data_IF_034981137987
#
_entry.id   IF_034981137987
#
_cell.length_a   1.000
_cell.length_b   1.000
_cell.length_c   1.000
_cell.angle_alpha   90.00
_cell.angle_beta   90.00
_cell.angle_gamma   90.00
#
_symmetry.space_group_name_H-M   'P 1'
#
loop_
_entity.id
_entity.type
_entity.pdbx_description
1 polymer ?
#
# COMPACT_ATOMS: atom_id res chain seq x y z
N UNK A 1 11.46 8.35 7.58
CA UNK A 1 12.35 9.00 8.85
C UNK A 1 13.25 8.15 8.51
N UNK A 2 14.70 8.37 8.65
CA UNK A 2 16.47 8.34 8.89
C UNK A 2 16.10 7.91 10.36
N UNK A 3 15.89 6.72 11.36
CA UNK A 3 15.82 6.80 12.65
C UNK A 3 16.88 7.53 13.56
N UNK A 4 17.85 7.76 12.76
CA UNK A 4 18.82 8.85 13.36
C UNK A 4 18.45 10.35 14.11
N UNK A 5 16.98 10.63 13.24
CA UNK A 5 16.65 12.07 14.29
C UNK A 5 15.72 11.56 16.00
N UNK A 6 15.25 10.38 15.62
CA UNK A 6 14.60 9.99 16.96
C UNK A 6 15.34 9.21 18.39
N UNK A 7 17.06 9.24 18.25
CA UNK A 7 17.94 8.74 19.10
C UNK A 7 17.57 9.82 20.29
N UNK A 8 17.56 9.11 21.27
CA UNK A 8 17.36 9.73 23.06
C UNK A 8 15.85 10.61 23.01
N UNK A 9 15.41 10.43 22.41
CA UNK A 9 13.61 10.97 22.47
C UNK A 9 12.71 10.08 22.75
N UNK A 10 11.69 10.38 23.43
CA UNK A 10 10.48 9.87 24.07
C UNK A 10 9.50 10.07 22.97
N UNK A 11 8.79 8.92 22.30
CA UNK A 11 7.84 9.21 21.05
C UNK A 11 6.74 8.85 21.75
N UNK A 12 5.78 10.04 21.30
CA UNK A 12 4.21 10.28 21.57
C UNK A 12 3.89 10.15 20.25
N UNK A 13 3.02 9.23 19.82
CA UNK A 13 2.12 8.90 18.48
C UNK A 13 0.39 9.84 18.65
N UNK A 14 0.28 10.84 17.73
CA UNK A 14 -0.68 11.53 17.97
C UNK A 14 -1.29 11.04 16.56
N UNK A 15 -2.70 10.74 16.75
CA UNK A 15 -4.04 9.61 16.31
C UNK A 15 -4.74 11.18 15.47
N UNK A 16 -4.39 12.09 14.60
CA UNK A 16 -5.00 12.93 13.93
C UNK A 16 -6.98 13.30 14.51
N UNK A 17 -6.92 12.25 13.29
CA UNK A 17 -8.07 11.64 12.93
C UNK A 17 -9.12 11.34 14.47
N UNK A 18 -8.76 10.47 15.46
CA UNK A 18 -9.08 10.41 17.06
C UNK A 18 -8.77 11.47 17.84
N UNK A 19 -8.13 12.69 17.32
CA UNK A 19 -7.68 13.93 18.48
C UNK A 19 -6.76 13.82 19.84
N UNK A 20 -5.84 12.54 19.34
CA UNK A 20 -5.41 11.85 21.25
C UNK A 20 -3.88 11.67 20.46
N UNK A 21 -3.28 12.02 21.47
CA UNK A 21 -2.10 11.79 21.52
C UNK A 21 -1.50 10.82 22.69
N UNK A 22 -0.82 9.46 22.28
CA UNK A 22 -0.32 8.71 23.54
C UNK A 22 0.87 8.18 23.61
N UNK A 23 1.64 8.09 24.52
CA UNK A 23 2.96 7.93 24.71
C UNK A 23 3.09 6.30 24.21
N UNK A 24 4.24 6.37 23.39
CA UNK A 24 4.28 5.01 22.41
C UNK A 24 5.22 3.93 23.67
N UNK A 25 5.55 5.08 24.59
CA UNK A 25 6.40 3.79 25.26
C UNK A 25 7.81 3.47 24.65
N UNK A 26 8.57 3.87 23.96
CA UNK A 26 9.60 3.52 23.41
C UNK A 26 10.73 4.60 22.93
N UNK A 27 11.65 4.34 23.13
CA UNK A 27 12.50 5.65 22.70
C UNK A 27 13.83 5.03 21.73
N UNK A 28 14.51 6.32 21.24
CA UNK A 28 14.92 5.76 20.06
C UNK A 28 16.63 5.52 20.52
N UNK A 29 17.22 4.48 19.86
CA UNK A 29 18.94 4.31 20.29
C UNK A 29 19.71 3.81 19.09
N UNK A 30 20.74 4.14 19.06
CA UNK A 30 22.23 3.38 18.20
C UNK A 30 22.19 2.02 18.93
N UNK A 31 21.84 1.10 17.91
CA UNK A 31 22.61 -0.54 18.07
C UNK A 31 22.44 -0.69 16.58
N UNK A 32 24.40 -1.48 16.88
CA UNK A 32 24.89 -1.83 15.71
C UNK A 32 25.14 -1.00 14.48
N UNK A 33 25.16 0.50 14.89
CA UNK A 33 25.64 1.59 13.77
C UNK A 33 23.86 1.61 13.09
N UNK A 34 22.69 1.13 13.50
CA UNK A 34 21.57 1.39 12.84
C UNK A 34 20.75 2.19 13.92
N UNK A 35 19.86 3.34 13.45
CA UNK A 35 19.02 3.47 14.31
C UNK A 35 17.97 2.68 14.96
N UNK A 36 17.21 2.30 15.96
CA UNK A 36 16.82 1.18 16.56
C UNK A 36 15.54 2.06 17.31
N UNK A 37 14.09 1.40 17.49
CA UNK A 37 13.49 1.71 18.83
C UNK A 37 13.63 0.79 19.68
N UNK A 38 13.23 1.02 20.89
CA UNK A 38 13.44 0.33 22.12
C UNK A 38 11.95 0.58 22.80
N UNK A 39 11.37 -0.66 23.67
CA UNK A 39 10.69 -0.26 24.93
C UNK A 39 11.22 0.06 25.99
N UNK A 40 10.89 1.56 26.74
CA UNK A 40 11.29 2.10 28.27
C UNK A 40 11.31 0.53 28.70
N UNK A 41 10.46 -0.19 29.29
CA UNK A 41 10.18 -1.17 29.99
C UNK A 41 10.41 -2.43 28.95
N UNK A 42 11.45 -3.18 28.30
CA UNK A 42 11.84 -4.38 27.88
C UNK A 42 11.05 -5.52 28.37
N UNK A 43 10.38 -5.97 29.77
CA UNK A 43 10.08 -6.81 30.10
C UNK A 43 8.33 -6.83 30.37
N UNK A 44 7.91 -5.57 29.82
CA UNK A 44 6.75 -5.80 29.78
C UNK A 44 5.88 -5.69 28.64
N UNK A 45 5.15 -6.95 29.10
CA UNK A 45 4.20 -7.19 27.91
C UNK A 45 3.31 -7.13 27.82
N UNK A 46 2.99 -6.02 28.76
CA UNK A 46 1.52 -5.06 28.36
C UNK A 46 1.52 -4.35 27.80
N UNK A 47 2.93 -3.61 27.18
CA UNK A 47 3.51 -2.50 26.51
C UNK A 47 3.67 -3.29 25.11
N UNK A 48 3.24 -2.21 24.59
CA UNK A 48 2.94 -2.95 22.65
C UNK A 48 4.18 -2.41 21.90
N UNK A 49 4.83 -2.56 21.21
CA UNK A 49 6.30 -2.00 20.51
C UNK A 49 5.26 -0.90 19.38
N UNK A 50 6.06 0.31 19.08
CA UNK A 50 5.42 1.11 18.08
C UNK A 50 4.40 0.87 17.21
N UNK A 51 4.91 -0.11 16.18
CA UNK A 51 4.49 -0.70 15.15
C UNK A 51 2.81 -1.49 15.45
N UNK A 52 3.18 -2.11 16.12
CA UNK A 52 2.45 -2.77 16.87
C UNK A 52 1.02 -2.08 17.89
N UNK A 53 1.58 -1.20 18.10
CA UNK A 53 0.31 -0.46 18.78
C UNK A 53 -0.24 0.35 17.66
N UNK A 54 0.41 1.07 16.98
CA UNK A 54 -0.29 1.89 15.82
C UNK A 54 -1.22 1.15 15.16
N UNK A 55 -0.83 -0.13 14.99
CA UNK A 55 -1.66 -1.24 14.07
C UNK A 55 -2.52 -1.55 15.05
N UNK A 56 -2.66 -1.78 15.85
CA UNK A 56 -3.71 -2.16 17.23
C UNK A 56 -5.14 -0.87 17.07
N UNK A 57 -4.51 0.63 17.28
CA UNK A 57 -5.05 1.66 17.51
C UNK A 57 -5.95 1.89 15.86
N UNK A 58 -5.45 1.51 14.61
CA UNK A 58 -5.86 0.96 13.28
C UNK A 58 -6.73 -0.43 13.09
N UNK A 59 -6.53 -0.77 14.05
CA UNK A 59 -7.88 -2.28 13.99
C UNK A 59 -7.42 -2.80 12.86
N UNK A 60 -5.97 -2.98 12.39
CA UNK A 60 -5.06 -4.05 12.35
C UNK A 60 -4.76 -5.14 12.61
N UNK A 61 -4.40 -6.42 11.91
CA UNK A 61 -4.23 -7.41 12.13
C UNK A 61 -2.99 -7.57 12.92
N UNK A 62 -2.61 -8.26 13.57
CA UNK A 62 -1.46 -8.09 14.39
C UNK A 62 0.12 -8.72 12.75
N UNK A 63 0.86 -7.96 12.76
CA UNK A 63 2.25 -8.72 11.81
C UNK A 63 3.00 -9.68 12.31
N UNK A 64 3.27 -10.90 11.53
CA UNK A 64 4.52 -11.69 11.91
C UNK A 64 5.50 -11.19 11.89
N UNK A 65 6.74 -11.58 12.93
CA UNK A 65 7.78 -11.36 13.06
C UNK A 65 9.04 -11.56 12.01
N UNK A 66 8.70 -12.88 11.04
CA UNK A 66 9.48 -13.58 10.23
C UNK A 66 8.85 -13.31 9.37
N UNK A 67 9.07 -13.13 8.29
CA UNK A 67 8.61 -13.80 6.79
C UNK A 67 9.10 -15.73 6.13
N UNK A 68 7.98 -16.00 6.79
CA UNK A 68 8.34 -17.80 6.41
C UNK A 68 7.78 -17.74 5.50
N UNK A 69 6.96 -17.24 4.42
CA UNK A 69 5.96 -18.13 3.50
C UNK A 69 6.34 -17.30 1.88
N UNK A 70 7.38 -16.10 2.46
CA UNK A 70 7.99 -15.10 1.12
C UNK A 70 6.35 -14.88 0.20
N UNK A 71 5.06 -14.81 1.02
CA UNK A 71 3.86 -14.71 -0.01
C UNK A 71 2.83 -13.64 1.63
N UNK A 72 2.42 -12.96 0.60
CA UNK A 72 1.24 -12.16 0.83
C UNK A 72 -0.01 -12.59 0.50
N UNK A 73 -1.49 -13.41 1.52
CA UNK A 73 -2.43 -13.26 1.09
C UNK A 73 -3.25 -12.18 1.76
N UNK A 74 -4.69 -11.69 0.77
CA UNK A 74 -5.60 -10.78 1.12
C UNK A 74 -6.69 -11.61 1.59
N UNK A 75 -7.44 -11.39 2.80
CA UNK A 75 -7.27 -10.48 3.17
C UNK A 75 -6.32 -10.66 4.09
N UNK A 76 -5.77 -9.69 5.01
CA UNK A 76 -5.01 -9.81 5.90
C UNK A 76 -5.31 -10.53 7.32
N UNK A 77 -4.33 -11.47 7.80
CA UNK A 77 -4.94 -12.10 8.46
C UNK A 77 -3.70 -11.80 10.22
N UNK A 78 -4.48 -12.37 11.19
CA UNK A 78 -3.48 -12.01 12.14
C UNK A 78 -2.16 -12.99 11.57
N UNK A 79 -1.05 -12.34 11.97
CA UNK A 79 0.31 -12.86 11.90
C UNK A 79 0.74 -13.79 10.65
N UNK A 80 -0.34 -13.33 9.34
CA UNK A 80 -0.14 -13.80 8.43
C UNK A 80 0.85 -13.39 7.18
N UNK A 81 1.44 -11.95 7.63
CA UNK A 81 2.05 -10.91 6.71
C UNK A 81 2.91 -10.24 7.71
N UNK A 82 3.93 -10.09 7.03
CA UNK A 82 5.63 -9.28 7.73
C UNK A 82 5.15 -8.04 7.36
N UNK A 83 4.95 -6.54 7.96
CA UNK A 83 5.38 -5.59 7.84
C UNK A 83 6.79 -5.33 7.53
N UNK A 84 6.97 -3.85 6.42
CA UNK A 84 8.29 -3.83 5.72
C UNK A 84 8.60 -2.66 6.15
N UNK A 85 7.84 -1.72 6.27
CA UNK A 85 7.81 -0.21 6.73
C UNK A 85 6.62 -0.04 7.63
N UNK A 86 6.66 1.33 8.16
CA UNK A 86 5.90 2.03 8.18
C UNK A 86 6.23 3.66 8.78
N UNK A 87 5.74 4.86 7.93
CA UNK A 87 5.81 6.10 7.96
C UNK A 87 5.34 6.90 8.57
N UNK A 88 5.74 7.81 9.45
CA UNK A 88 5.61 8.99 10.23
C UNK A 88 5.80 10.53 9.56
N UNK A 89 5.11 11.27 9.99
CA UNK A 89 5.12 12.48 10.28
C UNK A 89 5.94 13.02 11.60
N UNK A 90 6.74 14.36 11.41
CA UNK A 90 7.28 14.38 12.73
C UNK A 90 6.04 16.17 12.97
N UNK A 91 5.26 15.78 13.44
CA UNK A 91 4.42 17.23 14.39
C UNK A 91 5.11 18.38 14.88
N UNK A 92 5.87 17.73 16.10
CA UNK A 92 6.82 18.21 17.08
C UNK A 92 8.17 17.77 17.65
N UNK A 93 8.95 18.31 17.61
CA UNK A 93 10.42 18.11 18.19
C UNK A 93 11.03 18.89 19.25
N UNK A 94 10.67 18.72 20.23
CA UNK A 94 11.27 19.44 21.37
C UNK A 94 13.01 19.35 21.84
N UNK A 95 13.19 18.15 21.33
CA UNK A 95 14.98 17.83 21.87
C UNK A 95 14.66 16.63 23.13
N UNK A 96 13.68 16.56 23.41
CA UNK A 96 13.13 15.25 24.58
C UNK A 96 12.45 14.98 24.35
N UNK A 97 10.82 15.17 24.02
CA UNK A 97 9.86 14.53 23.80
C UNK A 97 9.44 14.89 21.93
N UNK A 98 9.22 14.09 20.92
CA UNK A 98 8.80 14.12 19.73
C UNK A 98 7.30 13.46 19.63
N UNK A 99 6.59 13.86 18.66
CA UNK A 99 5.40 13.71 18.73
C UNK A 99 4.95 13.33 17.20
N UNK A 100 5.04 11.95 16.49
CA UNK A 100 4.87 11.58 15.54
C UNK A 100 3.28 11.37 14.71
N UNK A 101 3.09 11.60 14.05
CA UNK A 101 1.79 11.29 12.87
C UNK A 101 1.73 10.24 11.99
N UNK A 102 1.05 8.76 12.39
CA UNK A 102 1.48 8.06 11.55
C UNK A 102 0.95 8.02 10.16
N UNK A 103 1.34 7.81 9.27
CA UNK A 103 0.93 8.23 7.55
C UNK A 103 0.32 7.12 6.89
N UNK A 104 1.60 6.03 7.13
CA UNK A 104 1.20 4.91 5.86
C UNK A 104 1.79 3.36 6.65
N UNK A 105 1.85 2.13 6.30
CA UNK A 105 1.93 0.81 6.44
C UNK A 105 2.32 0.21 5.22
N UNK A 106 3.58 -0.47 4.89
CA UNK A 106 3.98 -0.99 3.62
C UNK A 106 3.95 -2.78 4.02
N UNK A 107 3.41 -3.06 3.33
CA UNK A 107 3.72 -5.28 3.60
C UNK A 107 4.32 -5.72 2.73
N UNK A 108 5.63 -6.20 3.69
CA UNK A 108 6.63 -7.39 2.71
C UNK A 108 5.83 -7.93 1.71
N UNK A 109 6.06 -7.96 0.28
CA UNK A 109 6.15 -8.94 -0.77
C UNK A 109 4.51 -8.79 -1.35
N UNK A 110 4.43 -7.31 -0.96
CA UNK A 110 2.89 -6.66 -1.61
C UNK A 110 3.56 -5.31 -1.73
N UNK A 111 2.99 -4.88 -3.40
CA UNK A 111 2.60 -3.12 -3.87
C UNK A 111 1.84 -2.82 -2.96
N UNK A 112 1.35 -3.21 -1.59
CA UNK A 112 -0.19 -2.87 -1.01
C UNK A 112 0.62 -1.48 0.42
N UNK A 113 -0.29 -0.67 -0.01
CA UNK A 113 -0.27 0.14 0.99
C UNK A 113 -1.30 0.70 1.76
N UNK A 114 -1.13 0.62 3.01
CA UNK A 114 -2.48 1.18 4.19
C UNK A 114 -2.19 2.56 4.42
N UNK A 115 -2.64 3.47 4.17
CA UNK A 115 -2.97 4.72 4.53
C UNK A 115 -3.34 4.77 6.00
N UNK A 116 -2.67 4.93 7.03
CA UNK A 116 -3.57 5.28 8.33
C UNK A 116 -4.53 5.72 8.72
N UNK A 117 -4.02 7.26 7.89
CA UNK A 117 -5.14 8.03 8.00
C UNK A 117 -6.84 8.07 7.75
N UNK A 118 -6.44 7.37 6.64
CA UNK A 118 -7.90 6.55 6.21
C UNK A 118 -9.07 5.64 7.20
N UNK A 119 -7.70 4.90 7.98
CA UNK A 119 -8.51 3.86 8.34
C UNK A 119 -8.77 4.54 10.22
N UNK A 120 -7.65 5.58 10.66
CA UNK A 120 -8.60 6.43 11.89
C UNK A 120 -9.51 6.96 11.95
N UNK A 121 -9.59 7.70 10.47
CA UNK A 121 -10.72 8.45 10.03
C UNK A 121 -12.54 7.62 9.98
N UNK A 122 -12.01 6.41 9.67
CA UNK A 122 -13.05 5.34 9.23
C UNK A 122 -13.33 5.29 10.79
N UNK A 123 -12.35 4.80 11.48
CA UNK A 123 -12.58 4.36 13.45
C UNK A 123 -13.17 5.65 13.77
N UNK A 124 -12.80 6.72 13.62
CA UNK A 124 -13.89 7.72 14.38
C UNK A 124 -15.13 8.21 13.58
N UNK A 125 -15.60 7.79 12.77
CA UNK A 125 -16.88 7.35 11.94
C UNK A 125 -17.67 6.27 12.48
N UNK A 126 -16.79 5.58 12.66
CA UNK A 126 -17.84 3.94 13.23
C UNK A 126 -18.39 4.70 15.32
N UNK A 127 -17.32 5.51 15.64
CA UNK A 127 -17.47 5.59 16.99
C UNK A 127 -18.72 6.96 16.96
N UNK A 128 -18.55 7.81 15.78
CA UNK A 128 -19.76 9.22 15.34
C UNK A 128 -20.97 8.10 15.48
N UNK A 129 -21.14 7.04 14.63
CA UNK A 129 -21.87 6.60 14.18
C UNK A 129 -22.61 5.10 15.37
N UNK A 130 -22.20 5.22 16.11
CA UNK A 130 -22.06 4.19 16.93
C UNK A 130 -23.97 3.88 17.46
N UNK A 131 -24.59 4.63 17.62
CA UNK A 131 -26.06 3.79 17.76
C UNK A 131 -26.82 3.42 16.14
N UNK A 132 -26.74 3.63 15.49
CA UNK A 132 -27.09 3.03 14.45
C UNK A 132 -26.63 1.90 14.05
N UNK A 133 -25.03 1.78 14.57
CA UNK A 133 -24.43 0.30 14.65
C UNK A 133 -24.92 -0.82 15.42
N UNK A 134 -25.40 0.17 16.58
CA UNK A 134 -25.74 -0.75 17.75
C UNK A 134 -27.48 -1.14 17.39
N UNK A 135 -27.89 -0.75 16.47
CA UNK A 135 -29.47 -0.79 16.27
C UNK A 135 -29.47 -2.66 14.73
N UNK A 136 -28.71 -2.35 14.32
CA UNK A 136 -28.07 -3.71 13.67
C UNK A 136 -27.38 -4.66 14.41
N UNK A 137 -26.38 -4.38 14.53
CA UNK A 137 -25.34 -5.05 15.26
C UNK A 137 -24.50 -5.06 16.71
N UNK A 138 -25.57 -5.01 18.24
CA UNK A 138 -25.58 -4.45 19.44
C UNK A 138 -23.95 -5.30 19.89
N UNK A 139 -23.18 -6.09 19.53
CA UNK A 139 -21.93 -6.94 20.35
C UNK A 139 -21.20 -6.14 19.33
N UNK A 140 -21.22 -5.49 18.23
CA UNK A 140 -20.09 -5.10 17.44
C UNK A 140 -19.76 -3.38 17.86
N UNK A 141 -20.89 -3.28 18.01
CA UNK A 141 -21.38 -1.42 18.88
C UNK A 141 -20.55 -1.46 20.28
N UNK A 142 -20.98 -2.39 20.64
CA UNK A 142 -20.05 -2.75 22.45
C UNK A 142 -18.83 -3.07 22.52
N UNK A 143 -18.50 -3.60 20.82
CA UNK A 143 -16.86 -4.47 21.09
C UNK A 143 -16.13 -2.45 20.68
N UNK A 144 -16.47 -2.04 19.92
CA UNK A 144 -15.92 -0.54 19.20
C UNK A 144 -15.90 0.33 20.27
N UNK A 145 -17.11 0.38 21.21
CA UNK A 145 -17.05 1.65 22.79
C UNK A 145 -15.78 0.89 23.20
N UNK A 146 -16.05 -0.64 23.47
CA UNK A 146 -14.79 -1.53 24.58
C UNK A 146 -13.31 -0.85 23.72
N UNK A 147 -13.07 -0.85 22.54
CA UNK A 147 -12.19 -0.47 21.76
C UNK A 147 -11.41 1.33 21.83
N UNK A 148 -12.65 1.99 21.77
CA UNK A 148 -12.73 3.64 21.49
C UNK A 148 -12.10 3.86 23.08
N UNK A 149 -12.89 3.16 24.25
CA UNK A 149 -12.24 3.91 25.58
C UNK A 149 -11.18 3.15 26.20
N UNK A 150 -10.46 1.83 25.63
CA UNK A 150 -9.10 1.61 25.90
C UNK A 150 -8.08 2.30 24.99
N UNK A 151 -8.71 3.23 23.74
CA UNK A 151 -8.03 4.02 23.03
C UNK A 151 -7.47 5.12 24.10
N UNK A 152 -9.01 5.81 24.43
CA UNK A 152 -9.24 7.31 25.36
C UNK A 152 -8.78 7.02 26.32
N UNK A 153 -8.35 6.01 26.98
CA UNK A 153 -7.64 5.74 28.18
C UNK A 153 -6.18 6.43 28.23
N UNK A 154 -5.67 6.62 26.80
CA UNK A 154 -4.56 7.58 26.99
C UNK A 154 -3.41 7.04 27.04
N UNK A 155 -3.30 5.62 27.61
CA UNK A 155 -2.08 4.74 27.52
C UNK A 155 -1.74 3.81 26.84
N UNK A 156 -0.53 3.37 26.38
CA UNK A 156 -0.12 1.93 25.35
C UNK A 156 -0.44 0.97 26.42
N UNK A 157 -1.27 0.15 25.64
CA UNK A 157 -1.47 -1.26 26.83
C UNK A 157 -2.04 -2.15 25.80
N UNK A 158 -1.62 -3.53 26.03
CA UNK A 158 -2.50 -4.67 25.41
C UNK A 158 -3.42 -4.59 25.21
N UNK A 159 -4.87 -3.92 26.30
CA UNK A 159 -5.55 -3.88 26.07
C UNK A 159 -6.17 -3.22 24.88
N UNK A 160 -5.60 -2.39 24.01
CA UNK A 160 -6.01 -1.83 23.16
C UNK A 160 -5.75 -2.92 22.09
N UNK A 161 -4.62 -3.77 22.17
CA UNK A 161 -5.10 -4.82 20.94
C UNK A 161 -5.89 -5.60 21.17
N UNK A 162 -5.97 -5.99 22.19
CA UNK A 162 -7.33 -7.68 22.40
C UNK A 162 -8.63 -6.76 22.37
N UNK A 163 -8.70 -5.44 22.49
CA UNK A 163 -10.51 -5.13 21.85
C UNK A 163 -10.22 -4.92 20.54
N UNK A 164 -9.35 -4.41 19.71
CA UNK A 164 -9.26 -4.32 18.69
C UNK A 164 -9.02 -5.75 18.13
N UNK A 165 -8.58 -6.50 18.31
CA UNK A 165 -8.92 -8.15 18.04
C UNK A 165 -10.36 -8.91 18.00
N UNK A 166 -10.95 -7.98 18.87
CA UNK A 166 -12.12 -8.75 18.76
C UNK A 166 -13.39 -7.66 18.19
N UNK A 167 -13.10 -6.51 17.80
CA UNK A 167 -13.37 -5.85 16.65
C UNK A 167 -13.36 -6.74 15.07
N UNK A 168 -12.32 -6.46 15.02
CA UNK A 168 -11.65 -7.55 13.40
C UNK A 168 -12.58 -8.67 13.75
N UNK A 169 -12.80 -9.62 14.59
CA UNK A 169 -13.32 -10.71 14.31
C UNK A 169 -14.34 -10.88 14.53
N UNK A 170 -15.53 -9.48 14.87
CA UNK A 170 -17.31 -9.57 14.93
C UNK A 170 -17.30 -9.04 13.93
N UNK A 171 -16.70 -8.11 12.79
CA UNK A 171 -16.57 -7.57 11.43
C UNK A 171 -16.15 -8.55 10.62
N UNK A 172 -15.48 -9.69 10.54
CA UNK A 172 -15.37 -10.42 9.71
C UNK A 172 -16.36 -11.86 9.95
N UNK A 173 -16.82 -12.00 11.14
CA UNK A 173 -18.29 -13.03 11.18
C UNK A 173 -19.61 -12.45 10.73
N UNK A 174 -19.37 -10.97 10.50
CA UNK A 174 -20.68 -10.55 10.04
C UNK A 174 -20.72 -9.79 8.76
N UNK A 175 -19.37 -9.94 8.03
CA UNK A 175 -19.55 -9.22 6.61
C UNK A 175 -18.43 -10.17 6.12
N UNK A 176 -17.67 -11.18 6.59
CA UNK A 176 -16.77 -11.73 5.69
C UNK A 176 -15.34 -11.52 5.88
N UNK A 177 -14.24 -11.99 5.08
CA UNK A 177 -12.94 -11.82 4.63
C UNK A 177 -12.67 -10.34 4.49
N UNK A 178 -12.45 -9.64 5.13
CA UNK A 178 -12.31 -7.93 4.69
C UNK A 178 -11.04 -7.21 5.00
N UNK A 179 -10.62 -6.50 3.90
CA UNK A 179 -9.32 -5.51 4.38
C UNK A 179 -10.09 -4.11 5.06
N UNK A 180 -11.15 -4.02 4.67
CA UNK A 180 -11.91 -2.59 4.72
C UNK A 180 -11.91 -2.76 6.27
N UNK A 181 -11.75 -1.57 6.70
CA UNK A 181 -11.71 -1.32 8.45
C UNK A 181 -12.77 -0.59 9.25
N UNK A 182 -13.62 0.13 8.54
CA UNK A 182 -14.97 0.87 8.71
C UNK A 182 -16.31 0.04 8.76
N UNK A 183 -16.96 -0.30 9.98
CA UNK A 183 -18.51 -0.81 9.74
C UNK A 183 -19.35 -0.16 8.26
N UNK A 184 -19.52 1.43 8.54
CA UNK A 184 -20.54 1.85 8.19
C UNK A 184 -20.35 1.84 6.91
N UNK A 185 -19.10 1.56 6.28
CA UNK A 185 -18.72 1.35 4.94
C UNK A 185 -19.20 0.16 4.70
N UNK A 186 -18.92 -1.27 5.34
CA UNK A 186 -19.06 -2.51 5.14
C UNK A 186 -21.21 -2.32 5.11
N UNK A 187 -21.54 -2.11 6.12
CA UNK A 187 -23.27 -2.08 6.07
C UNK A 187 -23.88 -1.46 4.71
N UNK A 188 -23.19 -0.14 4.11
CA UNK A 188 -23.31 0.72 3.06
C UNK A 188 -23.19 -0.85 1.30
N UNK A 189 -22.18 -1.22 2.00
CA UNK A 189 -22.06 -2.28 0.96
C UNK A 189 -22.69 -3.63 0.50
N UNK A 190 -23.06 -3.96 2.32
CA UNK A 190 -24.01 -5.34 2.30
C UNK A 190 -25.41 -4.95 1.81
N UNK A 191 -25.88 -3.36 1.78
CA UNK A 191 -27.30 -2.82 1.25
C UNK A 191 -27.76 -3.13 0.14
N UNK A 192 -26.40 -3.40 -1.16
CA UNK A 192 -26.97 -3.70 -2.49
C UNK A 192 -26.80 -4.84 -2.40
N UNK A 193 -27.63 -5.01 -3.77
CA UNK A 193 -28.66 -6.73 -4.14
C UNK A 193 -27.70 -7.58 -4.71
N UNK A 194 -27.51 -8.47 -3.80
CA UNK A 194 -26.43 -9.64 -4.86
C UNK A 194 -27.31 -9.45 -6.32
N UNK A 195 -26.43 -10.12 -7.56
CA UNK A 195 -26.71 -10.09 -8.44
C UNK A 195 -26.35 -11.32 -8.86
N UNK A 196 -26.95 -11.81 -9.44
CA UNK A 196 -26.74 -13.26 -10.08
C UNK A 196 -26.47 -13.13 -11.18
N UNK A 197 -25.50 -14.39 -11.73
CA UNK A 197 -24.38 -14.13 -12.91
C UNK A 197 -25.38 -13.83 -14.54
N UNK A 198 -25.48 -13.09 -15.21
CA UNK A 198 -26.01 -13.16 -16.42
C UNK A 198 -25.48 -11.76 -16.95
N UNK A 199 -24.61 -11.76 -18.32
CA UNK A 199 -24.46 -10.74 -19.30
C UNK A 199 -24.05 -9.38 -18.78
N UNK A 200 -22.74 -9.38 -18.37
CA UNK A 200 -21.70 -7.98 -18.18
C UNK A 200 -22.13 -6.78 -18.91
N UNK A 201 -23.30 -6.13 -18.51
CA UNK A 201 -23.19 -4.86 -19.31
C UNK A 201 -23.06 -4.00 -17.94
N UNK A 202 -22.05 -3.39 -17.87
CA UNK A 202 -21.78 -2.51 -16.58
C UNK A 202 -21.90 -0.62 -17.78
N UNK A 203 -22.79 0.15 -16.49
CA UNK A 203 -22.08 1.82 -16.53
C UNK A 203 -20.93 1.55 -15.81
N UNK A 204 -19.78 1.39 -16.35
CA UNK A 204 -18.25 2.31 -16.70
C UNK A 204 -18.29 4.00 -16.48
N UNK A 205 -17.42 4.25 -15.49
CA UNK A 205 -17.54 5.86 -15.83
C UNK A 205 -17.68 6.35 -13.96
N UNK A 206 -17.29 5.66 -13.21
CA UNK A 206 -17.52 6.11 -11.95
C UNK A 206 -15.86 6.85 -11.63
N UNK A 207 -16.52 7.94 -11.05
CA UNK A 207 -14.55 8.46 -10.53
C UNK A 207 -14.77 8.21 -9.66
N UNK A 208 -13.38 6.84 -9.71
CA UNK A 208 -12.92 6.24 -8.01
C UNK A 208 -11.53 7.62 -8.30
N UNK A 209 -11.16 7.94 -6.88
CA UNK A 209 -10.72 8.68 -6.41
C UNK A 209 -9.00 7.42 -6.46
N UNK A 210 -8.44 7.53 -7.28
CA UNK A 210 -6.87 6.76 -6.87
C UNK A 210 -5.83 7.61 -6.79
N UNK A 211 -5.27 7.82 -5.17
CA UNK A 211 -4.30 8.48 -5.46
C UNK A 211 -3.08 7.52 -5.55
N UNK A 212 -2.17 7.85 -6.83
CA UNK A 212 -1.27 7.64 -7.32
C UNK A 212 0.36 8.27 -7.03
N UNK A 213 0.59 7.28 -6.01
CA UNK A 213 2.16 7.55 -5.49
C UNK A 213 3.18 7.70 -6.74
N UNK A 214 3.62 8.80 -7.56
CA UNK A 214 4.56 8.69 -8.69
C UNK A 214 5.53 9.06 -8.12
N UNK A 215 6.53 8.41 -8.57
CA UNK A 215 8.18 8.43 -8.55
C UNK A 215 8.36 9.23 -9.52
N UNK A 216 8.80 10.65 -9.16
CA UNK A 216 9.03 11.50 -10.54
C UNK A 216 9.75 10.58 -11.67
N UNK A 217 8.91 10.61 -12.69
CA UNK A 217 9.12 10.38 -14.40
C UNK A 217 9.73 11.41 -14.81
N UNK A 218 10.61 12.10 -15.49
CA UNK A 218 10.98 12.74 -16.38
C UNK A 218 10.54 12.66 -17.91
N UNK A 219 9.42 13.28 -17.82
CA UNK A 219 8.74 13.44 -19.12
C UNK A 219 9.95 13.70 -20.40
N UNK A 220 10.87 14.49 -20.30
CA UNK A 220 11.72 14.63 -20.90
C UNK A 220 12.85 13.43 -21.54
N UNK A 221 13.05 12.48 -20.49
CA UNK A 221 13.74 11.81 -21.04
C UNK A 221 13.21 10.21 -21.46
N UNK A 222 11.76 10.33 -21.91
CA UNK A 222 10.77 9.45 -22.59
C UNK A 222 10.80 10.01 -23.70
N UNK A 223 10.50 11.54 -23.87
CA UNK A 223 10.81 12.30 -25.02
C UNK A 223 12.30 11.93 -25.96
N UNK A 224 13.02 11.89 -25.57
CA UNK A 224 14.68 11.94 -25.86
C UNK A 224 14.62 10.41 -26.29
N UNK A 225 14.37 9.47 -25.36
CA UNK A 225 14.50 8.40 -25.99
C UNK A 225 13.55 7.83 -27.10
N UNK A 226 12.35 8.37 -27.22
CA UNK A 226 11.64 7.74 -28.18
C UNK A 226 12.22 8.78 -29.55
N UNK A 227 12.97 10.01 -29.22
CA UNK A 227 13.21 10.82 -30.90
C UNK A 227 14.70 9.88 -31.05
N UNK A 228 15.51 9.53 -30.45
CA UNK A 228 17.03 8.64 -30.20
C UNK A 228 16.40 7.24 -31.05
N UNK A 229 15.26 6.35 -30.35
CA UNK A 229 14.59 5.57 -30.99
C UNK A 229 14.46 5.72 -32.34
N UNK A 230 13.62 6.51 -32.60
CA UNK A 230 12.84 7.05 -33.93
C UNK A 230 14.61 7.41 -34.98
N UNK A 231 15.49 7.89 -34.58
CA UNK A 231 16.71 8.51 -35.36
C UNK A 231 17.11 6.93 -35.76
N UNK A 232 17.64 6.10 -35.21
CA UNK A 232 18.20 4.82 -35.12
C UNK A 232 17.30 4.02 -35.44
N UNK A 233 16.30 4.21 -36.18
CA UNK A 233 14.96 2.71 -36.49
C UNK A 233 14.53 3.52 -37.74
N UNK A 234 15.00 4.48 -38.92
CA UNK A 234 14.44 4.48 -39.62
C UNK A 234 13.47 5.78 -39.98
N UNK A 235 13.35 6.51 -38.85
CA UNK A 235 12.18 7.23 -38.51
C UNK A 235 11.23 6.82 -37.60
N UNK A 236 11.05 5.50 -37.41
CA UNK A 236 9.91 4.66 -36.69
C UNK A 236 10.15 4.28 -35.73
N UNK A 237 8.88 3.96 -34.89
CA UNK A 237 8.84 3.72 -33.77
C UNK A 237 8.00 2.40 -33.59
N UNK A 238 8.90 1.35 -33.39
CA UNK A 238 8.71 -0.02 -33.43
C UNK A 238 8.92 -0.80 -32.59
N UNK A 239 8.05 -2.17 -32.01
CA UNK A 239 8.28 -3.15 -30.77
C UNK A 239 9.39 -3.82 -30.85
N UNK A 240 10.24 -3.73 -29.91
CA UNK A 240 11.36 -3.88 -30.24
C UNK A 240 10.93 -5.71 -29.36
N UNK A 241 10.01 -6.14 -28.69
CA UNK A 241 9.19 -7.41 -28.67
C UNK A 241 9.23 -8.15 -29.70
N UNK A 242 8.17 -7.78 -30.41
CA UNK A 242 7.29 -8.38 -31.48
C UNK A 242 7.37 -7.97 -32.94
N UNK A 243 8.25 -6.29 -33.30
CA UNK A 243 8.71 -5.69 -34.37
C UNK A 243 7.50 -4.89 -34.56
N UNK A 244 6.26 -5.14 -34.02
CA UNK A 244 5.26 -4.18 -34.88
C UNK A 244 5.40 -2.45 -34.82
N UNK A 245 5.09 -2.42 -35.99
CA UNK A 245 5.10 -0.95 -36.24
C UNK A 245 3.91 -0.17 -36.46
N UNK A 246 2.86 0.38 -35.76
CA UNK A 246 2.10 0.38 -35.45
C UNK A 246 1.16 1.74 -36.32
N UNK A 247 2.18 2.42 -37.02
CA UNK A 247 1.59 3.13 -38.03
C UNK A 247 1.44 2.31 -39.86
N UNK A 248 1.86 1.47 -39.49
CA UNK A 248 1.60 0.65 -40.60
C UNK A 248 -0.05 0.08 -40.55
N UNK A 249 -0.41 -0.52 -39.28
CA UNK A 249 -1.55 -0.62 -38.62
C UNK A 249 -2.95 0.31 -38.41
N UNK A 250 -2.47 1.71 -37.56
CA UNK A 250 -3.09 2.48 -37.12
C UNK A 250 -2.94 4.02 -37.76
N UNK A 251 -2.34 3.83 -38.96
CA UNK A 251 -1.86 5.20 -39.60
C UNK A 251 -1.20 6.15 -38.55
N UNK A 252 -0.77 7.60 -39.27
CA UNK A 252 -0.23 8.57 -38.00
C UNK A 252 -0.11 8.17 -36.86
N UNK A 253 -1.26 8.02 -35.96
CA UNK A 253 -1.84 8.10 -34.86
C UNK A 253 -1.77 6.52 -33.81
N UNK A 254 -1.19 6.03 -34.84
CA UNK A 254 -0.47 4.58 -34.41
C UNK A 254 0.73 4.81 -33.34
N UNK A 255 1.84 5.90 -33.83
CA UNK A 255 2.58 5.68 -32.95
C UNK A 255 2.69 5.67 -31.30
N UNK A 256 1.13 6.41 -30.61
CA UNK A 256 0.90 6.19 -29.53
C UNK A 256 1.16 4.89 -28.72
N UNK A 257 0.63 3.76 -29.66
CA UNK A 257 0.91 2.91 -29.12
C UNK A 257 2.19 1.82 -28.84
N UNK A 258 3.49 2.47 -28.82
CA UNK A 258 4.33 2.22 -28.21
C UNK A 258 4.49 3.11 -27.01
N UNK A 259 4.94 2.60 -26.15
CA UNK A 259 5.48 2.69 -24.79
C UNK A 259 7.26 2.45 -24.29
N UNK A 260 7.22 4.03 -23.54
CA UNK A 260 8.68 3.16 -23.03
C UNK A 260 8.80 2.64 -21.61
N UNK A 261 8.98 1.35 -21.73
CA UNK A 261 9.94 0.49 -20.34
C UNK A 261 11.01 0.97 -19.94
N UNK A 262 11.16 1.14 -18.58
CA UNK A 262 12.16 0.94 -18.02
C UNK A 262 12.73 -0.70 -17.75
N UNK A 263 13.90 -1.15 -18.43
CA UNK A 263 14.20 -2.50 -18.40
C UNK A 263 14.95 -2.98 -16.99
N UNK A 264 14.83 -1.73 -15.93
CA UNK A 264 15.17 -2.26 -14.61
C UNK A 264 14.18 -1.41 -14.15
N UNK A 265 12.61 -2.49 -13.43
CA UNK A 265 11.70 -1.81 -12.79
C UNK A 265 12.01 -0.53 -12.16
N UNK A 266 11.07 0.85 -12.13
CA UNK A 266 11.43 1.77 -11.32
C UNK A 266 11.14 1.35 -9.82
N UNK A 267 10.16 0.63 -9.27
CA UNK A 267 10.36 0.04 -8.23
C UNK A 267 11.58 -0.29 -7.37
N UNK A 268 12.60 -0.91 -8.27
CA UNK A 268 14.24 -1.19 -7.86
C UNK A 268 15.16 -0.60 -8.20
N UNK A 269 15.17 0.92 -8.60
CA UNK A 269 15.92 2.26 -8.95
C UNK A 269 15.68 2.49 -7.17
N UNK A 270 17.35 3.01 -6.91
CA UNK A 270 17.31 3.55 -5.95
C UNK A 270 16.88 5.07 -5.70
N UNK A 271 16.41 5.85 -5.09
CA UNK A 271 16.52 7.04 -4.92
C UNK A 271 17.32 8.40 -6.07
N UNK A 272 17.34 9.07 -6.41
CA UNK A 272 18.18 9.68 -7.39
C UNK A 272 19.04 8.90 -8.47
N UNK A 273 18.55 7.99 -8.57
CA UNK A 273 18.74 6.83 -9.53
C UNK A 273 18.98 7.49 -10.92
N UNK A 274 19.85 7.66 -11.92
CA UNK A 274 20.17 8.29 -13.02
C UNK A 274 19.80 7.62 -14.12
N UNK A 275 18.46 7.68 -14.59
CA UNK A 275 17.94 6.69 -15.88
C UNK A 275 18.97 7.38 -17.12
N UNK A 276 19.19 6.56 -17.95
CA UNK A 276 19.72 6.72 -19.36
C UNK A 276 18.86 6.51 -20.63
N UNK A 277 18.83 6.87 -21.72
CA UNK A 277 18.10 6.43 -22.72
C UNK A 277 17.93 4.94 -23.28
N UNK A 278 19.26 4.44 -22.75
CA UNK A 278 19.59 3.00 -23.43
C UNK A 278 18.65 2.21 -21.94
N UNK A 279 18.13 3.09 -21.13
CA UNK A 279 17.89 1.95 -20.05
C UNK A 279 15.99 1.60 -20.32
N UNK A 280 15.77 1.84 -21.44
CA UNK A 280 14.29 2.24 -22.35
C UNK A 280 14.06 1.37 -23.35
N UNK A 281 13.27 0.31 -23.02
CA UNK A 281 12.96 -0.39 -24.30
C UNK A 281 11.77 0.30 -24.74
N UNK A 282 11.19 0.39 -25.84
CA UNK A 282 10.47 0.71 -26.72
C UNK A 282 9.37 -0.53 -26.98
N UNK A 283 8.36 -0.33 -26.52
CA UNK A 283 7.28 -1.90 -26.34
C UNK A 283 6.04 -1.50 -26.79
N UNK A 284 5.35 -2.22 -27.10
CA UNK A 284 3.33 -2.23 -27.69
C UNK A 284 2.67 -2.28 -26.90
N UNK A 285 2.00 -1.67 -26.64
CA UNK A 285 0.60 -1.44 -25.48
C UNK A 285 0.44 -3.16 -24.64
N UNK A 286 0.51 -4.81 -25.70
CA UNK A 286 0.54 -5.38 -25.83
C UNK A 286 1.60 -6.36 -24.98
N UNK A 287 2.64 -6.33 -25.79
CA UNK A 287 4.12 -6.90 -25.24
C UNK A 287 4.12 -6.04 -23.86
N UNK A 288 4.43 -4.70 -23.90
CA UNK A 288 4.66 -4.40 -22.54
C UNK A 288 2.96 -4.52 -21.46
N UNK A 289 2.38 -5.30 -21.62
CA UNK A 289 1.75 -5.72 -20.33
C UNK A 289 1.59 -6.91 -20.33
N UNK A 290 2.04 -7.83 -21.06
CA UNK A 290 2.87 -8.76 -21.32
C UNK A 290 4.18 -9.05 -20.54
N UNK A 291 5.10 -8.25 -20.49
CA UNK A 291 6.67 -8.17 -19.70
C UNK A 291 5.81 -7.95 -18.40
N UNK A 292 4.64 -6.81 -18.15
CA UNK A 292 4.58 -6.97 -16.45
C UNK A 292 3.25 -8.27 -16.18
N UNK A 293 3.37 -9.29 -16.68
CA UNK A 293 2.62 -10.08 -16.33
C UNK A 293 2.87 -11.17 -15.41
N UNK A 294 4.30 -11.23 -15.04
CA UNK A 294 4.70 -12.02 -13.60
C UNK A 294 5.44 -11.03 -13.08
N UNK A 295 5.33 -11.46 -11.88
CA UNK A 295 6.97 -10.85 -10.83
C UNK A 295 7.95 -12.05 -10.18
N UNK A 296 9.42 -11.63 -10.74
CA UNK A 296 9.60 -10.65 -11.47
C UNK A 296 9.20 -10.25 -12.69
N UNK A 297 9.19 -9.30 -13.51
CA UNK A 297 8.84 -8.96 -14.56
C UNK A 297 9.93 -9.91 -15.69
N UNK A 298 9.02 -10.27 -16.81
CA UNK A 298 9.39 -10.33 -18.15
C UNK A 298 10.28 -9.74 -18.71
N UNK A 299 11.85 -10.42 -18.96
CA UNK A 299 12.73 -9.26 -19.80
C UNK A 299 12.55 -9.61 -21.09
N UNK A 300 12.19 -8.42 -22.03
CA UNK A 300 12.08 -8.54 -23.19
C UNK A 300 12.41 -10.03 -24.32
N UNK A 301 13.70 -10.31 -23.67
CA UNK A 301 14.08 -11.95 -24.70
C UNK A 301 13.51 -13.00 -24.24
N UNK A 302 12.83 -13.49 -22.84
CA UNK A 302 11.83 -13.76 -22.39
C UNK A 302 10.02 -13.35 -23.17
N UNK A 303 9.96 -12.73 -23.48
CA UNK A 303 8.79 -12.20 -24.09
C UNK A 303 8.53 -12.54 -25.29
N UNK A 304 10.02 -12.75 -25.87
CA UNK A 304 10.23 -13.14 -27.65
C UNK A 304 10.17 -14.34 -27.41
N UNK A 305 11.14 -15.28 -26.51
CA UNK A 305 10.94 -16.53 -26.48
C UNK A 305 9.12 -17.29 -26.47
N UNK A 306 8.33 -16.47 -26.00
CA UNK A 306 6.62 -16.84 -25.43
C UNK A 306 6.15 -16.40 -26.42
N UNK A 307 6.65 -16.44 -27.58
CA UNK A 307 5.75 -15.89 -28.62
C UNK A 307 5.95 -16.95 -29.96
N UNK A 308 4.29 -17.70 -30.07
CA UNK A 308 4.50 -18.63 -30.99
C UNK A 308 5.12 -17.75 -32.37
N UNK A 309 5.84 -18.39 -33.28
CA UNK A 309 5.92 -18.14 -34.62
C UNK A 309 5.06 -17.70 -35.15
N UNK A 310 4.38 -16.22 -35.40
CA UNK A 310 3.50 -15.81 -36.20
C UNK A 310 3.51 -16.52 -37.84
N UNK A 311 2.49 -17.40 -38.05
CA UNK A 311 2.94 -17.95 -39.49
C UNK A 311 2.36 -16.74 -40.18
N UNK A 312 3.17 -16.17 -41.37
CA UNK A 312 3.11 -15.15 -42.35
C UNK A 312 1.66 -15.06 -42.79
N UNK A 313 0.61 -14.63 -42.74
CA UNK A 313 -0.88 -14.96 -43.56
C UNK A 313 -0.14 -13.82 -44.02
N UNK A 314 -0.22 -14.40 -45.71
CA UNK A 314 0.16 -13.85 -47.04
C UNK A 314 -1.19 -12.50 -47.68
#
# INVERSE_FOLDING_TARGET
MPAETLADRNIHVLFEPLGITIPAEVFGVRAQGKPRLRKLDSNNRQKLHLPQFVMAVARLPEPAREDLTHAVTFPLENKSFVMDSMEFDVIDDDGIDVTLSPLRVTIRNSDFLIELRDRLEAIAKDVAGIADIAAHHPDLAAAILAHSDAINAGVNDALIRRTADAVIALQQEIFGSTNVGSVTVLEKAAELPETEEEEATGKEGRLLTRIHVYKERDRNIVKLAKKDFKAKNGGKLVCICCGLDPVEVYGPDGERAIEAHHSTPIEQLQPDSITRISDLDMLCATCHRVVHSRRPCLTVEEVRALMAPIAATA
#
